data_IF_900223222769
#
_entry.id   IF_900223222769
#
_cell.length_a   1.000
_cell.length_b   1.000
_cell.length_c   1.000
_cell.angle_alpha   90.00
_cell.angle_beta   90.00
_cell.angle_gamma   90.00
#
_symmetry.space_group_name_H-M   'P 1'
#
loop_
_entity.id
_entity.type
_entity.pdbx_description
1 polymer ?
#
# COMPACT_ATOMS: atom_id res chain seq x y z
N UNK A 1 6.92 4.53 -35.93
CA UNK A 1 5.91 3.74 -35.21
C UNK A 1 5.44 4.03 -33.85
N UNK A 2 4.53 4.75 -33.14
CA UNK A 2 3.78 4.99 -32.26
C UNK A 2 3.86 3.70 -31.37
N UNK A 3 4.85 3.26 -30.34
CA UNK A 3 4.54 2.06 -29.59
C UNK A 3 3.75 2.42 -28.18
N UNK A 4 2.99 1.47 -28.25
CA UNK A 4 1.73 1.51 -26.98
C UNK A 4 2.33 2.04 -25.90
N UNK A 5 2.34 2.70 -24.75
CA UNK A 5 2.66 2.75 -23.56
C UNK A 5 2.66 1.60 -22.86
N UNK A 6 3.50 1.29 -22.20
CA UNK A 6 3.60 -0.47 -21.75
C UNK A 6 2.50 -0.45 -20.74
N UNK A 7 2.16 -0.95 -19.96
CA UNK A 7 1.13 -1.26 -19.07
C UNK A 7 1.52 -2.24 -18.04
N UNK A 8 1.40 -1.53 -16.57
CA UNK A 8 1.93 -2.40 -15.39
C UNK A 8 1.12 -3.08 -14.35
N UNK A 9 1.09 -3.77 -13.99
CA UNK A 9 0.48 -4.19 -12.36
C UNK A 9 1.15 -3.86 -11.43
N UNK A 10 1.20 -2.53 -10.77
CA UNK A 10 1.68 -2.86 -9.65
C UNK A 10 0.68 -3.02 -8.01
N UNK A 11 1.62 -3.89 -7.73
CA UNK A 11 1.18 -4.38 -6.10
C UNK A 11 1.32 -3.65 -5.30
N UNK A 12 0.89 -3.47 -4.17
CA UNK A 12 1.36 -2.88 -2.89
C UNK A 12 1.17 -4.14 -1.59
N UNK A 13 2.56 -3.76 -0.88
CA UNK A 13 2.35 -4.42 0.38
C UNK A 13 3.03 -3.58 1.52
N UNK A 14 2.15 -4.00 2.92
CA UNK A 14 3.37 -3.34 4.35
C UNK A 14 3.03 -3.96 5.16
N UNK A 15 3.84 -4.16 6.06
CA UNK A 15 3.45 -4.78 7.48
C UNK A 15 4.13 -3.78 8.66
N UNK A 16 3.35 -3.26 9.46
CA UNK A 16 4.16 -2.67 10.52
C UNK A 16 4.07 -4.14 11.81
N UNK A 17 5.29 -4.15 12.18
CA UNK A 17 5.53 -4.99 13.25
C UNK A 17 4.01 -4.47 14.21
N UNK A 18 3.29 -5.32 14.66
CA UNK A 18 2.37 -5.26 16.44
C UNK A 18 3.35 -5.21 17.49
N UNK A 19 3.59 -3.74 18.19
CA UNK A 19 4.43 -3.94 19.23
C UNK A 19 2.80 -4.50 19.70
N UNK A 20 2.76 -5.50 20.54
CA UNK A 20 2.48 -6.16 22.00
C UNK A 20 2.68 -7.45 21.95
N UNK A 21 4.02 -8.00 22.65
CA UNK A 21 4.42 -9.24 23.06
C UNK A 21 4.33 -8.68 24.68
N UNK A 22 3.17 -9.15 25.41
CA UNK A 22 2.63 -9.15 26.98
C UNK A 22 4.71 -9.56 27.87
N UNK A 23 4.87 -8.58 28.21
CA UNK A 23 6.32 -8.85 28.88
C UNK A 23 7.58 -9.13 28.58
N UNK A 24 7.62 -8.32 26.84
CA UNK A 24 8.80 -8.11 26.60
C UNK A 24 9.34 -6.81 26.92
N UNK A 25 10.91 -6.84 27.44
CA UNK A 25 11.36 -4.91 27.41
C UNK A 25 11.46 -4.67 26.12
N UNK A 26 10.87 -3.30 25.99
CA UNK A 26 10.62 -2.29 24.81
C UNK A 26 11.96 -2.58 23.91
N UNK A 27 12.50 -2.75 22.99
CA UNK A 27 12.86 -2.95 21.92
C UNK A 27 12.63 -1.62 21.09
N UNK A 28 13.33 -0.53 21.02
CA UNK A 28 12.52 0.74 21.12
C UNK A 28 12.95 1.31 19.67
N UNK A 29 12.47 -0.14 18.83
CA UNK A 29 12.16 -0.22 17.49
C UNK A 29 11.43 -0.44 16.85
N UNK A 30 10.30 0.44 16.16
CA UNK A 30 8.89 -0.21 15.49
C UNK A 30 9.29 -0.05 14.14
N UNK A 31 10.10 -0.83 13.89
CA UNK A 31 10.31 -0.75 12.54
C UNK A 31 9.65 -1.61 11.43
N UNK A 32 8.87 -0.28 10.58
CA UNK A 32 8.10 -0.78 9.43
C UNK A 32 8.50 -1.09 8.28
N UNK A 33 8.14 -2.30 7.24
CA UNK A 33 8.37 -2.43 6.39
C UNK A 33 7.15 -1.90 5.10
N UNK A 34 8.02 -1.50 3.53
CA UNK A 34 7.16 -1.58 2.85
C UNK A 34 7.41 -2.03 2.04
N UNK A 35 6.55 -2.82 0.88
CA UNK A 35 7.37 -3.73 -0.49
C UNK A 35 6.70 -3.63 -1.51
N UNK A 36 6.58 -3.18 -2.76
CA UNK A 36 6.08 -3.04 -4.23
C UNK A 36 6.64 -4.34 -5.30
N UNK A 37 5.54 -4.29 -5.97
CA UNK A 37 6.29 -5.88 -7.19
C UNK A 37 5.14 -4.51 -8.54
N UNK A 38 6.57 -4.15 -9.35
CA UNK A 38 5.62 -4.36 -11.01
C UNK A 38 5.67 -5.33 -11.30
N UNK A 39 4.72 -5.21 -12.30
CA UNK A 39 4.95 -6.65 -13.69
C UNK A 39 4.54 -5.84 -14.87
N UNK A 40 4.91 -6.16 -16.08
CA UNK A 40 4.22 -5.72 -17.16
C UNK A 40 2.59 -6.82 -17.25
N UNK A 41 2.07 -6.54 -18.07
CA UNK A 41 0.66 -6.96 -18.55
C UNK A 41 0.29 -7.98 -18.91
N UNK A 42 1.87 -8.35 -19.80
CA UNK A 42 2.07 -9.49 -20.39
C UNK A 42 2.97 -10.49 -19.75
N UNK A 43 3.54 -10.11 -18.48
CA UNK A 43 3.80 -11.18 -17.86
C UNK A 43 5.75 -11.06 -18.24
N UNK A 44 5.65 -10.30 -19.04
CA UNK A 44 6.99 -10.43 -20.08
C UNK A 44 8.45 -10.16 -18.88
N UNK A 45 7.93 -9.08 -18.19
CA UNK A 45 9.01 -8.71 -16.76
C UNK A 45 8.50 -7.96 -15.66
N UNK A 46 9.11 -8.60 -14.73
CA UNK A 46 8.84 -8.52 -13.29
C UNK A 46 10.06 -7.72 -12.22
N UNK A 47 9.89 -6.52 -11.44
CA UNK A 47 10.70 -6.03 -10.49
C UNK A 47 10.01 -6.11 -9.37
N UNK A 48 10.64 -5.52 -8.52
CA UNK A 48 10.48 -5.25 -7.15
C UNK A 48 11.03 -4.60 -6.47
N UNK A 49 10.69 -4.06 -5.20
CA UNK A 49 11.55 -3.68 -3.95
C UNK A 49 11.03 -3.35 -2.68
N UNK A 50 11.75 -3.41 -1.73
CA UNK A 50 11.33 -3.22 -0.04
C UNK A 50 12.40 -2.36 0.56
N UNK A 51 12.03 -1.65 1.85
CA UNK A 51 12.70 -1.11 2.43
C UNK A 51 12.25 -1.22 4.03
N UNK A 52 12.46 -0.85 4.60
CA UNK A 52 12.15 -0.51 6.04
C UNK A 52 12.11 1.02 6.40
N UNK A 53 11.13 1.71 6.81
CA UNK A 53 10.42 2.59 7.26
C UNK A 53 10.68 2.84 9.10
N UNK A 54 11.37 3.22 9.81
CA UNK A 54 11.20 3.25 11.09
C UNK A 54 9.98 4.53 11.61
N UNK A 55 9.65 3.64 12.35
CA UNK A 55 8.31 4.69 13.17
C UNK A 55 6.93 5.37 12.68
N UNK A 56 6.48 4.54 11.50
CA UNK A 56 6.15 4.74 10.23
C UNK A 56 4.72 3.95 10.35
N UNK A 57 3.61 4.68 10.58
CA UNK A 57 2.23 4.06 10.83
C UNK A 57 1.98 3.58 9.51
N UNK A 58 1.42 2.53 9.68
CA UNK A 58 0.95 1.59 8.77
C UNK A 58 0.62 1.99 7.09
N UNK A 59 -0.66 3.59 7.08
CA UNK A 59 -1.09 4.24 6.23
C UNK A 59 0.29 4.94 5.45
N UNK A 60 1.46 5.22 6.01
CA UNK A 60 2.08 5.99 5.56
C UNK A 60 3.41 4.81 4.74
N UNK A 61 3.48 3.39 5.45
CA UNK A 61 4.12 2.57 4.96
C UNK A 61 3.44 2.28 3.55
N UNK A 62 2.16 1.86 3.24
CA UNK A 62 1.05 1.57 2.32
C UNK A 62 1.31 2.53 1.37
N UNK A 63 1.37 3.78 1.41
CA UNK A 63 1.64 4.98 0.60
C UNK A 63 3.18 4.83 0.25
N UNK A 64 4.19 4.98 0.58
CA UNK A 64 5.50 4.73 0.51
C UNK A 64 5.67 3.62 -1.03
N UNK A 65 5.10 2.44 -0.38
CA UNK A 65 5.19 1.13 -1.33
C UNK A 65 4.48 1.58 -2.31
N UNK A 66 3.06 2.62 -2.93
CA UNK A 66 2.64 2.93 -3.81
C UNK A 66 3.82 4.03 -4.53
N UNK A 67 4.08 4.86 -3.79
CA UNK A 67 4.66 6.44 -4.64
C UNK A 67 6.30 5.77 -5.13
N UNK A 68 7.33 4.66 -4.73
CA UNK A 68 8.09 4.12 -5.01
C UNK A 68 7.92 3.02 -6.02
N UNK A 69 6.67 2.23 -6.14
CA UNK A 69 6.93 1.73 -7.61
C UNK A 69 6.19 2.67 -8.74
N UNK A 70 5.37 3.40 -8.09
CA UNK A 70 5.44 4.82 -9.02
C UNK A 70 6.54 5.32 -9.69
N UNK A 71 7.50 5.97 -9.22
CA UNK A 71 8.71 6.58 -8.89
C UNK A 71 9.76 5.69 -9.58
N UNK A 72 9.74 3.89 -9.90
CA UNK A 72 10.67 3.37 -10.29
C UNK A 72 10.29 3.40 -11.83
N UNK A 73 9.07 3.73 -12.39
CA UNK A 73 8.83 3.57 -13.73
C UNK A 73 9.22 4.64 -14.81
N UNK A 74 10.88 4.44 -15.78
CA UNK A 74 11.79 5.47 -15.83
C UNK A 74 10.86 6.07 -17.66
N UNK A 75 9.64 5.86 -17.23
CA UNK A 75 8.93 6.50 -19.04
C UNK A 75 7.00 6.66 -18.92
N UNK A 76 6.52 7.03 -19.80
CA UNK A 76 4.89 7.34 -19.43
C UNK A 76 4.65 5.83 -19.77
N UNK A 77 4.10 5.68 -18.73
CA UNK A 77 3.27 4.03 -19.32
C UNK A 77 1.56 4.17 -18.07
N UNK A 78 0.80 3.19 -18.62
CA UNK A 78 -0.35 3.08 -18.06
C UNK A 78 0.05 1.93 -16.69
N UNK A 79 -0.36 2.02 -15.59
CA UNK A 79 -0.08 1.13 -14.01
C UNK A 79 -1.83 1.04 -13.34
N UNK A 80 -1.74 -0.16 -13.27
CA UNK A 80 -3.25 -0.73 -12.72
C UNK A 80 -2.56 -0.86 -11.39
N UNK A 81 -2.58 -0.03 -10.21
CA UNK A 81 -2.54 -0.33 -8.91
C UNK A 81 -3.13 -1.33 -8.22
N UNK A 82 -2.48 -2.09 -7.71
CA UNK A 82 -3.26 -3.12 -7.35
C UNK A 82 -3.48 -2.92 -5.60
N UNK A 83 -3.96 -2.52 -4.60
CA UNK A 83 -3.60 -2.28 -3.07
C UNK A 83 -5.23 -3.12 -2.08
N UNK A 84 -4.53 -3.03 -1.14
CA UNK A 84 -6.03 -3.61 -0.01
C UNK A 84 -5.77 -2.48 0.90
N UNK A 85 -5.48 -1.14 1.11
CA UNK A 85 -5.24 -0.72 1.70
C UNK A 85 -6.52 0.87 1.36
N UNK A 86 -7.64 0.81 2.23
CA UNK A 86 -8.76 1.53 2.30
C UNK A 86 -8.49 2.92 2.24
N UNK A 87 -6.90 3.36 2.85
CA UNK A 87 -6.65 4.72 3.24
C UNK A 87 -5.81 5.23 1.54
N UNK A 88 -5.76 4.54 1.00
CA UNK A 88 -4.98 4.54 -0.41
C UNK A 88 -5.84 4.62 -1.72
N UNK A 89 -6.56 3.66 -1.29
CA UNK A 89 -8.03 3.74 -2.47
C UNK A 89 -8.68 4.90 -2.40
N UNK A 90 -9.23 5.44 -1.66
CA UNK A 90 -10.00 6.17 -1.03
C UNK A 90 -9.16 7.76 -1.50
N UNK A 91 -7.78 7.82 -1.35
CA UNK A 91 -7.23 9.26 -1.26
C UNK A 91 -7.21 9.52 -2.85
N UNK A 92 -6.47 7.72 -3.33
CA UNK A 92 -7.15 7.70 -5.43
C UNK A 92 -8.56 8.26 -5.72
N UNK A 93 -9.27 7.97 -5.46
CA UNK A 93 -10.80 8.18 -5.79
C UNK A 93 -11.29 9.71 -4.96
N UNK A 94 -11.14 9.94 -4.10
CA UNK A 94 -11.50 11.44 -4.07
C UNK A 94 -10.69 12.42 -3.38
N UNK A 95 -9.41 12.04 -2.93
CA UNK A 95 -8.64 13.25 -2.23
C UNK A 95 -7.91 14.34 -3.26
N UNK A 96 -7.82 13.62 -4.36
CA UNK A 96 -5.84 14.18 -5.14
C UNK A 96 -6.68 15.72 -5.63
N UNK A 97 -7.56 15.78 -6.06
CA UNK A 97 -8.12 16.78 -6.79
C UNK A 97 -8.12 18.31 -6.18
N UNK A 98 -9.20 17.61 -5.11
CA UNK A 98 -9.43 18.60 -3.67
C UNK A 98 -8.36 19.07 -3.01
N UNK A 99 -7.51 17.96 -2.74
CA UNK A 99 -6.60 18.39 -2.08
C UNK A 99 -5.18 19.38 -2.56
N UNK A 100 -5.08 19.40 -3.78
CA UNK A 100 -4.42 19.99 -4.99
C UNK A 100 -4.97 21.59 -4.99
N UNK A 101 -6.16 21.67 -5.08
CA UNK A 101 -6.60 23.11 -5.07
C UNK A 101 -6.72 23.40 -3.32
N UNK A 102 -6.69 22.74 -2.13
CA UNK A 102 -6.63 23.19 -1.56
C UNK A 102 -5.25 23.92 -0.98
N UNK A 103 -3.88 23.50 -1.64
CA UNK A 103 -2.88 23.53 -1.28
C UNK A 103 -2.41 22.73 0.04
N UNK A 104 -2.84 21.16 -0.62
CA UNK A 104 -3.09 20.17 0.50
C UNK A 104 -3.35 20.43 1.93
N UNK A 105 -4.06 21.24 2.59
CA UNK A 105 -4.85 21.06 3.10
C UNK A 105 -6.35 20.56 2.94
N UNK A 106 -7.49 20.27 4.04
CA UNK A 106 -8.38 19.59 4.17
C UNK A 106 -9.48 20.34 5.53
N UNK A 107 -10.31 20.27 5.26
CA UNK A 107 -11.26 21.17 6.60
C UNK A 107 -11.65 19.43 7.05
N UNK A 108 -11.24 19.78 8.56
CA UNK A 108 -11.74 18.77 9.53
C UNK A 108 -12.07 19.36 10.40
N UNK A 109 -12.98 19.26 10.85
CA UNK A 109 -14.39 19.78 12.38
C UNK A 109 -14.26 20.97 11.66
N UNK A 110 -14.58 21.67 10.89
CA UNK A 110 -14.37 23.14 10.84
C UNK A 110 -13.04 24.03 10.76
N UNK A 111 -12.04 23.00 11.06
CA UNK A 111 -10.73 23.83 11.14
C UNK A 111 -9.69 23.23 9.79
N UNK A 112 -8.86 24.02 8.80
CA UNK A 112 -7.76 24.06 8.04
C UNK A 112 -7.12 23.05 8.58
N UNK A 113 -6.77 21.58 8.31
CA UNK A 113 -5.81 20.62 8.81
C UNK A 113 -5.05 20.55 7.45
N UNK A 114 -3.39 19.95 7.68
CA UNK A 114 -2.61 19.51 6.69
C UNK A 114 -3.05 18.43 6.45
N UNK A 115 -3.33 17.72 5.14
CA UNK A 115 -3.36 16.21 4.75
C UNK A 115 -2.51 15.24 5.24
N UNK A 116 -3.33 14.57 6.10
CA UNK A 116 -2.24 13.11 6.60
C UNK A 116 -1.17 12.67 5.16
N UNK A 117 -0.01 12.58 5.54
CA UNK A 117 0.72 12.22 4.61
C UNK A 117 1.07 12.92 3.21
N UNK A 118 0.94 14.55 3.26
CA UNK A 118 0.82 15.21 2.12
C UNK A 118 2.19 15.17 1.38
N UNK A 119 3.20 14.72 2.00
CA UNK A 119 4.51 14.66 1.62
C UNK A 119 4.49 13.56 0.21
N UNK A 120 3.89 12.56 0.77
CA UNK A 120 3.81 11.21 -0.27
C UNK A 120 2.50 11.48 -1.34
N UNK A 121 1.53 12.50 -0.75
CA UNK A 121 0.67 12.44 -1.79
C UNK A 121 1.04 13.13 -3.06
N UNK A 122 1.44 14.17 -2.82
CA UNK A 122 2.32 15.33 -3.76
C UNK A 122 2.98 14.46 -4.05
N UNK A 123 4.08 13.66 -3.78
CA UNK A 123 4.50 12.48 -5.32
C UNK A 123 3.93 12.34 -5.88
N UNK A 124 2.46 10.99 -5.29
CA UNK A 124 1.47 10.38 -6.30
C UNK A 124 1.08 11.61 -7.22
N UNK A 125 0.54 12.58 -6.93
CA UNK A 125 -0.21 13.08 -8.18
C UNK A 125 1.14 13.98 -9.22
N UNK A 126 2.19 14.09 -8.77
CA UNK A 126 3.37 14.17 -9.65
C UNK A 126 3.61 13.25 -10.92
N UNK A 127 3.18 11.48 -9.78
CA UNK A 127 3.49 10.60 -10.97
C UNK A 127 2.45 10.38 -11.33
N UNK A 128 1.26 10.69 -11.11
CA UNK A 128 -0.09 10.58 -12.13
C UNK A 128 -0.07 11.51 -13.24
N UNK A 129 0.82 12.61 -13.09
CA UNK A 129 0.86 13.61 -14.26
C UNK A 129 1.83 13.04 -15.35
N UNK A 130 2.72 12.21 -15.06
CA UNK A 130 3.31 11.50 -16.28
C UNK A 130 3.08 10.38 -17.02
N UNK A 131 2.26 9.27 -15.51
CA UNK A 131 1.56 7.83 -15.89
C UNK A 131 -0.20 8.01 -15.28
N UNK A 132 -0.66 7.39 -16.89
CA UNK A 132 -2.16 6.97 -16.35
C UNK A 132 -2.08 5.72 -16.09
N UNK A 133 -2.64 6.28 -13.99
CA UNK A 133 -2.89 5.04 -12.94
C UNK A 133 -4.18 5.30 -12.92
N UNK A 134 -4.63 3.85 -12.74
CA UNK A 134 -5.97 3.27 -12.31
C UNK A 134 -5.93 2.29 -11.17
N UNK A 135 -6.46 3.04 -10.09
CA UNK A 135 -6.60 2.32 -8.50
C UNK A 135 -7.84 1.49 -8.54
N UNK A 136 -7.24 0.04 -8.44
CA UNK A 136 -8.11 -0.96 -8.25
C UNK A 136 -7.99 -1.75 -6.36
N UNK A 137 -8.85 -1.87 -5.53
CA UNK A 137 -8.97 -2.93 -4.72
C UNK A 137 -8.63 -3.99 -4.42
N UNK A 138 -7.63 -4.55 -4.59
CA UNK A 138 -6.82 -5.91 -4.43
C UNK A 138 -7.37 -6.55 -3.20
N UNK A 139 -8.74 -7.41 -3.15
CA UNK A 139 -9.01 -8.29 -2.20
C UNK A 139 -9.65 -9.48 -2.49
N UNK A 140 -9.85 -10.41 -2.61
CA UNK A 140 -10.44 -11.46 -3.05
C UNK A 140 -11.97 -10.88 -2.26
N UNK A 141 -12.99 -10.35 -3.11
CA UNK A 141 -13.99 -9.86 -2.84
C UNK A 141 -14.85 -11.39 -2.86
N UNK A 142 -15.50 -11.84 -2.10
CA UNK A 142 -16.19 -12.94 -2.75
C UNK A 142 -17.76 -12.78 -3.17
N UNK A 143 -17.71 -12.97 -4.38
CA UNK A 143 -18.49 -12.13 -5.07
C UNK A 143 -19.62 -11.50 -4.56
N UNK A 144 -20.00 -10.11 -4.79
CA UNK A 144 -21.17 -9.81 -4.53
C UNK A 144 -21.97 -10.15 -4.29
N UNK A 145 -23.42 -10.89 -3.48
CA UNK A 145 -24.31 -11.80 -3.28
C UNK A 145 -25.15 -10.74 -4.04
N UNK A 146 -25.44 -10.73 -4.85
CA UNK A 146 -26.65 -10.00 -5.56
C UNK A 146 -28.16 -10.66 -5.16
N UNK A 147 -28.10 -10.96 -4.29
CA UNK A 147 -29.81 -10.83 -3.92
C UNK A 147 -30.23 -10.83 -2.28
N UNK A 148 -30.45 -9.76 -1.72
CA UNK A 148 -31.27 -9.22 -0.80
C UNK A 148 -32.96 -9.12 -1.38
N UNK A 149 -33.40 -10.17 -1.95
CA UNK A 149 -34.70 -9.79 -1.81
C UNK A 149 -34.66 -10.13 -0.34
N UNK A 150 -35.32 -9.22 0.58
CA UNK A 150 -35.63 -9.60 1.98
C UNK A 150 -37.03 -10.40 2.01
N UNK A 151 -37.25 -11.22 2.38
CA UNK A 151 -38.66 -12.21 2.32
C UNK A 151 -38.63 -11.27 3.79
N UNK A 152 -39.89 -11.43 4.43
CA UNK A 152 -40.48 -11.32 5.65
C UNK A 152 -40.33 -12.12 6.54
N UNK A 153 -40.24 -11.75 8.18
CA UNK A 153 -39.77 -13.03 9.06
C UNK A 153 -40.54 -13.70 9.45
N UNK A 154 -40.74 -14.75 9.35
CA UNK A 154 -41.59 -16.02 10.13
C UNK A 154 -41.03 -16.41 11.76
N UNK A 155 -41.70 -15.54 12.28
CA UNK A 155 -41.18 -16.07 13.92
C UNK A 155 -41.69 -17.49 13.79
N UNK A 156 -40.49 -18.36 14.14
CA UNK A 156 -40.91 -19.78 14.77
C UNK A 156 -40.47 -19.70 16.47
N UNK A 157 -41.51 -20.67 16.91
CA UNK A 157 -41.63 -20.74 18.46
C UNK A 157 -40.26 -21.67 18.44
N UNK A 158 -39.63 -21.76 19.53
CA UNK A 158 -38.32 -22.79 20.50
C UNK A 158 -39.44 -23.80 20.95
N UNK A 159 -39.04 -24.65 21.27
CA UNK A 159 -38.84 -25.88 21.94
C UNK A 159 -38.15 -26.08 22.64
N UNK A 160 -37.87 -25.99 24.18
CA UNK A 160 -36.96 -26.15 25.44
C UNK A 160 -36.98 -27.76 25.18
N UNK A 161 -35.61 -28.05 25.34
CA UNK A 161 -35.17 -29.12 26.92
C UNK A 161 -33.92 -29.23 26.99
N UNK A 162 -33.59 -29.84 28.25
CA UNK A 162 -32.60 -29.82 28.95
C UNK A 162 -31.39 -30.95 28.83
N UNK A 163 -29.98 -31.00 28.58
CA UNK A 163 -29.49 -31.61 29.52
C UNK A 163 -29.05 -32.82 28.76
N UNK A 164 -27.31 -32.84 28.80
CA UNK A 164 -27.19 -34.02 29.56
C UNK A 164 -25.30 -34.11 29.22
N UNK A 165 -24.19 -33.95 30.37
CA UNK A 165 -22.96 -34.36 30.08
C UNK A 165 -22.74 -35.24 29.72
N UNK A 166 -21.07 -35.36 28.84
CA UNK A 166 -20.16 -35.81 29.30
C UNK A 166 -18.57 -35.76 27.94
N UNK A 167 -17.69 -36.31 29.06
CA UNK A 167 -15.91 -35.93 28.80
C UNK A 167 -15.54 -36.64 27.57
N UNK A 168 -14.57 -36.10 26.63
CA UNK A 168 -13.01 -36.76 26.78
C UNK A 168 -12.25 -36.27 25.77
N UNK A 169 -10.87 -36.02 26.47
CA UNK A 169 -9.68 -35.67 25.85
C UNK A 169 -9.91 -36.26 24.13
N UNK A 170 -8.41 -35.47 23.54
CA UNK A 170 -7.12 -35.69 22.91
C UNK A 170 -6.67 -34.56 22.40
N UNK A 171 -5.27 -34.58 22.42
CA UNK A 171 -3.92 -33.59 21.94
C UNK A 171 -4.18 -33.94 20.51
N UNK A 172 -2.85 -32.73 20.23
CA UNK A 172 -1.95 -33.07 18.84
C UNK A 172 -2.78 -32.19 17.42
N UNK A 173 -1.92 -31.67 16.86
CA UNK A 173 -0.51 -31.08 16.72
C UNK A 173 -0.61 -29.92 15.95
N UNK A 174 0.86 -29.49 15.97
CA UNK A 174 1.21 -27.75 15.24
C UNK A 174 2.18 -28.85 14.10
N UNK A 175 2.05 -28.07 12.82
CA UNK A 175 2.80 -28.03 11.96
C UNK A 175 4.12 -26.55 11.64
N UNK A 176 4.94 -26.28 12.03
CA UNK A 176 6.41 -25.96 11.89
C UNK A 176 6.30 -24.93 11.00
N UNK A 177 6.90 -23.61 11.21
CA UNK A 177 7.31 -22.80 10.11
C UNK A 177 8.35 -23.37 9.19
N UNK A 178 8.50 -23.27 8.12
CA UNK A 178 9.40 -23.26 7.13
C UNK A 178 10.57 -21.51 7.32
N UNK A 179 11.00 -21.63 7.36
CA UNK A 179 12.38 -20.63 7.13
C UNK A 179 12.98 -20.74 6.04
N UNK A 180 12.55 -19.22 5.23
CA UNK A 180 13.73 -19.04 4.38
C UNK A 180 13.92 -17.23 4.38
N UNK A 181 15.07 -17.09 4.83
CA UNK A 181 16.52 -16.46 4.26
C UNK A 181 16.04 -16.21 2.76
N UNK A 182 16.53 -14.73 2.79
CA UNK A 182 17.65 -13.80 3.10
C UNK A 182 17.75 -12.60 2.06
N UNK A 183 18.06 -11.54 2.35
CA UNK A 183 18.98 -10.69 1.40
C UNK A 183 18.87 -10.34 0.08
N UNK A 184 17.97 -8.75 0.20
CA UNK A 184 17.72 -7.65 -0.33
C UNK A 184 18.04 -6.65 -0.06
N UNK A 185 18.55 -6.49 1.05
CA UNK A 185 18.78 -4.67 1.35
C UNK A 185 19.91 -4.28 0.64
N UNK A 186 20.89 -4.65 -0.26
CA UNK A 186 21.41 -4.31 -0.68
C UNK A 186 21.48 -3.42 -2.00
N UNK A 187 20.09 -3.89 -2.90
CA UNK A 187 20.12 -3.24 -3.84
C UNK A 187 19.03 -1.94 -3.74
N UNK A 188 18.57 -1.54 -3.08
CA UNK A 188 18.18 -0.48 -2.81
C UNK A 188 18.40 0.94 -2.49
N UNK A 189 19.57 0.87 -1.69
CA UNK A 189 20.59 1.68 -1.61
C UNK A 189 21.40 2.53 -2.91
N UNK A 190 21.84 1.44 -3.91
CA UNK A 190 22.67 2.28 -4.75
C UNK A 190 21.61 2.52 -5.98
N UNK A 191 19.93 2.50 -6.16
CA UNK A 191 18.66 2.88 -6.79
C UNK A 191 18.88 4.69 -6.24
N UNK A 192 18.84 4.82 -4.87
CA UNK A 192 18.58 5.55 -4.65
C UNK A 192 19.62 6.83 -4.84
N UNK A 193 20.80 6.35 -5.11
CA UNK A 193 21.97 7.39 -4.88
C UNK A 193 22.32 7.87 -6.53
N UNK A 194 21.48 6.73 -7.65
CA UNK A 194 22.15 7.45 -9.06
C UNK A 194 20.12 8.14 -9.78
N UNK A 195 19.48 8.97 -8.60
CA UNK A 195 18.52 9.73 -8.63
C UNK A 195 18.67 10.82 -7.95
N UNK A 196 19.85 11.58 -7.75
CA UNK A 196 20.80 12.41 -7.58
C UNK A 196 20.95 13.01 -8.25
N UNK A 197 20.53 14.37 -9.03
CA UNK A 197 20.65 15.76 -10.01
C UNK A 197 21.88 16.04 -9.46
N UNK A 198 23.34 15.86 -10.19
CA UNK A 198 24.27 16.39 -10.07
C UNK A 198 24.22 18.28 -10.59
N UNK A 199 24.17 19.12 -9.09
CA UNK A 199 24.38 20.44 -8.67
C UNK A 199 25.91 20.24 -8.92
N UNK A 200 26.34 20.83 -10.52
CA UNK A 200 27.36 21.42 -11.13
C UNK A 200 27.62 21.40 -12.30
N UNK A 201 27.27 22.47 -12.88
CA UNK A 201 27.44 23.26 -14.12
C UNK A 201 27.04 24.32 -14.25
N UNK A 202 27.05 25.32 -15.16
CA UNK A 202 26.66 26.58 -15.97
C UNK A 202 26.54 28.07 -14.31
N UNK A 203 27.78 28.44 -14.25
CA UNK A 203 27.67 30.07 -13.97
C UNK A 203 29.15 30.59 -14.06
N UNK A 204 29.38 30.43 -15.34
CA UNK A 204 30.60 31.33 -15.64
C UNK A 204 30.70 31.54 -17.56
N UNK A 205 29.75 32.13 -17.57
CA UNK A 205 29.64 33.13 -19.04
C UNK A 205 29.31 34.11 -19.02
N UNK A 206 29.69 35.42 -18.38
CA UNK A 206 29.09 36.56 -18.27
C UNK A 206 30.57 37.57 -18.81
N UNK A 207 30.76 37.60 -19.61
CA UNK A 207 31.92 38.98 -20.19
C UNK A 207 31.32 38.90 -21.32
N UNK A 208 30.23 40.31 -21.81
CA UNK A 208 30.22 41.01 -22.85
C UNK A 208 29.61 42.19 -22.83
#
# INVERSE_FOLDING_TARGET
>A
MNASAPHYLLFSESRARRARIRNQPLDDSHIGEWRFVLETADGSARFEAADEEPDAELERLELLAVVRGLEALNQPSRVTLLTASRYVSRGFRFGLSEWRENDWHWERYGEMAPVKNGDLWRRVDRAMQFHQVECRIWRFDPAETHSRVRSPAMKMHSPRRQGTKMSHTNRATTPRRSRFTESCAGLCRDMLQRLRPNARTAMDAQTA
#
